data_IF_500355810126
#
_entry.id   IF_500355810126
#
_cell.length_a   1.000
_cell.length_b   1.000
_cell.length_c   1.000
_cell.angle_alpha   90.00
_cell.angle_beta   90.00
_cell.angle_gamma   90.00
#
_symmetry.space_group_name_H-M   'P 1'
#
loop_
_entity.id
_entity.type
_entity.pdbx_description
1 polymer ?
#
# COMPACT_ATOMS: atom_id res chain seq x y z
N UNK A 1 69.60 -56.76 -18.10
CA UNK A 1 69.02 -56.53 -17.28
C UNK A 1 68.57 -55.17 -16.39
N UNK A 2 68.86 -54.52 -17.38
CA UNK A 2 68.22 -53.18 -17.27
C UNK A 2 67.10 -52.79 -17.90
N UNK A 3 66.53 -53.29 -19.15
CA UNK A 3 65.28 -53.53 -19.76
C UNK A 3 64.46 -53.19 -18.41
N UNK A 4 64.76 -54.66 -17.33
CA UNK A 4 63.67 -54.88 -16.02
C UNK A 4 63.94 -53.55 -15.40
N UNK A 5 64.84 -53.01 -14.84
CA UNK A 5 64.11 -51.95 -13.83
C UNK A 5 63.60 -50.78 -14.65
N UNK A 6 63.98 -50.64 -15.80
CA UNK A 6 63.22 -49.75 -16.42
C UNK A 6 61.54 -49.85 -16.68
N UNK A 7 61.05 -51.01 -16.94
CA UNK A 7 59.69 -51.40 -16.91
C UNK A 7 59.31 -51.47 -15.30
N UNK A 8 59.79 -51.55 -14.10
CA UNK A 8 59.61 -51.42 -12.56
C UNK A 8 59.49 -49.94 -12.52
N UNK A 9 60.23 -49.23 -13.22
CA UNK A 9 60.37 -47.41 -12.66
C UNK A 9 58.97 -47.34 -13.35
N UNK A 10 58.82 -47.34 -14.86
CA UNK A 10 57.53 -46.84 -15.67
C UNK A 10 56.30 -47.12 -14.70
N UNK A 11 56.19 -48.05 -14.41
CA UNK A 11 54.55 -48.78 -13.70
C UNK A 11 54.54 -48.09 -12.61
N UNK A 12 55.78 -47.78 -11.18
CA UNK A 12 55.94 -47.27 -10.09
C UNK A 12 55.80 -45.37 -10.78
N UNK A 13 55.79 -44.85 -11.72
CA UNK A 13 55.78 -43.45 -12.37
C UNK A 13 53.50 -43.82 -12.75
N UNK A 14 53.22 -44.00 -13.31
CA UNK A 14 51.91 -44.67 -13.61
C UNK A 14 51.00 -44.75 -12.33
N UNK A 15 51.53 -45.81 -10.97
CA UNK A 15 50.78 -46.30 -10.27
C UNK A 15 50.35 -44.76 -9.02
N UNK A 16 51.71 -43.63 -8.91
CA UNK A 16 51.95 -42.60 -8.20
C UNK A 16 50.55 -41.62 -9.29
N UNK A 17 51.05 -41.54 -10.19
CA UNK A 17 50.36 -40.46 -11.08
C UNK A 17 48.58 -40.99 -10.45
N UNK A 18 48.41 -42.03 -11.17
CA UNK A 18 46.95 -42.70 -10.75
C UNK A 18 46.16 -42.41 -9.36
N UNK A 19 46.99 -42.60 -8.61
CA UNK A 19 46.78 -42.55 -6.91
C UNK A 19 46.63 -40.99 -6.17
N UNK A 20 47.44 -40.25 -6.59
CA UNK A 20 47.13 -38.75 -6.86
C UNK A 20 46.20 -37.69 -7.35
N UNK A 21 45.59 -38.48 -8.93
CA UNK A 21 44.56 -38.01 -9.22
C UNK A 21 43.25 -38.08 -8.83
N UNK A 22 43.64 -39.67 -8.32
CA UNK A 22 41.69 -40.04 -7.78
C UNK A 22 41.88 -39.37 -6.18
N UNK A 23 42.57 -39.15 -5.67
CA UNK A 23 42.47 -38.47 -4.69
C UNK A 23 41.99 -37.18 -4.38
N UNK A 24 42.83 -36.12 -5.78
CA UNK A 24 42.05 -34.68 -6.31
C UNK A 24 40.95 -34.67 -6.61
N UNK A 25 40.61 -35.43 -7.07
CA UNK A 25 39.01 -35.38 -7.78
C UNK A 25 38.02 -36.06 -6.33
N UNK A 26 38.39 -37.17 -5.76
CA UNK A 26 37.23 -37.23 -5.10
C UNK A 26 37.22 -36.31 -3.72
N UNK A 27 38.40 -35.34 -3.21
CA UNK A 27 37.93 -34.28 -2.25
C UNK A 27 37.18 -33.02 -2.77
N UNK A 28 37.42 -32.87 -3.67
CA UNK A 28 36.54 -31.81 -4.59
C UNK A 28 35.12 -32.24 -4.96
N UNK A 29 35.01 -33.58 -5.06
CA UNK A 29 33.52 -33.77 -4.99
C UNK A 29 33.00 -34.09 -3.77
N UNK A 30 33.40 -34.39 -2.36
CA UNK A 30 33.24 -33.96 -1.27
C UNK A 30 33.21 -32.53 -1.13
N UNK A 31 33.94 -31.45 -1.15
CA UNK A 31 33.70 -30.38 -1.13
C UNK A 31 32.73 -29.27 -1.45
N UNK A 32 32.26 -29.90 -2.85
CA UNK A 32 31.37 -30.03 -3.52
C UNK A 32 30.19 -29.96 -2.71
N UNK A 33 29.76 -31.22 -2.66
CA UNK A 33 28.35 -32.08 -2.04
C UNK A 33 27.98 -31.20 -0.74
N UNK A 34 29.04 -31.13 0.07
CA UNK A 34 29.48 -30.30 1.46
C UNK A 34 28.56 -29.18 1.76
N UNK A 35 29.18 -27.89 -0.16
CA UNK A 35 28.61 -26.83 -0.22
C UNK A 35 27.65 -26.89 -0.42
N UNK A 36 26.74 -27.79 -1.14
CA UNK A 36 25.64 -28.07 -1.87
C UNK A 36 24.51 -28.44 -1.04
N UNK A 37 24.98 -29.08 0.38
CA UNK A 37 24.05 -29.83 1.60
C UNK A 37 24.02 -28.24 2.13
N UNK A 38 25.25 -27.59 2.53
CA UNK A 38 25.23 -26.10 3.35
C UNK A 38 24.71 -25.08 2.94
N UNK A 39 24.03 -25.15 1.56
CA UNK A 39 23.56 -23.94 1.02
C UNK A 39 21.87 -24.75 0.53
N UNK A 40 21.64 -25.78 0.31
CA UNK A 40 20.08 -26.76 1.06
C UNK A 40 19.61 -26.06 2.19
N UNK A 41 20.54 -26.16 3.28
CA UNK A 41 19.95 -26.28 4.81
C UNK A 41 19.95 -24.29 4.99
N UNK A 42 20.41 -23.68 4.31
CA UNK A 42 20.77 -22.09 4.30
C UNK A 42 18.60 -22.15 3.54
N UNK A 43 18.36 -22.52 2.56
CA UNK A 43 17.18 -22.07 1.80
C UNK A 43 15.88 -22.94 2.62
N UNK A 44 16.48 -23.86 3.29
CA UNK A 44 15.17 -24.73 4.52
C UNK A 44 15.25 -23.53 5.77
N UNK A 45 15.83 -23.11 6.39
CA UNK A 45 16.17 -21.47 7.04
C UNK A 45 15.45 -20.22 6.37
N UNK A 46 15.25 -20.13 4.67
CA UNK A 46 14.57 -18.65 4.48
C UNK A 46 16.08 -17.93 4.64
N UNK A 47 17.23 -18.36 4.76
CA UNK A 47 18.71 -17.51 4.33
C UNK A 47 19.22 -17.67 3.30
N UNK A 48 18.09 -16.67 2.09
CA UNK A 48 18.53 -16.56 0.92
C UNK A 48 20.31 -16.08 0.56
N UNK A 49 20.63 -15.41 1.40
CA UNK A 49 22.33 -14.65 1.65
C UNK A 49 23.01 -15.72 1.44
N UNK A 50 22.89 -16.43 2.94
CA UNK A 50 24.04 -17.99 3.30
C UNK A 50 23.40 -18.95 1.92
N UNK A 51 22.57 -19.16 1.64
CA UNK A 51 22.49 -20.45 0.05
C UNK A 51 23.36 -19.77 -1.04
N UNK A 52 22.64 -18.67 -1.03
CA UNK A 52 23.28 -17.57 -2.61
C UNK A 52 25.11 -18.70 -2.27
N UNK A 53 25.60 -17.25 -0.77
CA UNK A 53 27.30 -18.04 -0.46
C UNK A 53 27.63 -19.60 -1.54
N UNK A 54 26.87 -20.07 -0.20
CA UNK A 54 27.45 -21.51 -0.33
C UNK A 54 27.07 -21.98 -1.76
N UNK A 55 25.97 -21.72 -2.43
CA UNK A 55 25.76 -22.36 -4.21
C UNK A 55 27.21 -21.72 -4.76
N UNK A 56 27.72 -20.64 -4.53
CA UNK A 56 28.80 -19.68 -5.51
C UNK A 56 30.54 -20.58 -5.09
N UNK A 57 30.15 -20.82 -3.50
CA UNK A 57 31.48 -21.52 -3.45
C UNK A 57 31.30 -22.63 -4.07
N UNK A 58 30.22 -23.37 -3.61
CA UNK A 58 30.09 -25.03 -4.65
C UNK A 58 30.54 -25.01 -6.14
N UNK A 59 29.73 -23.68 -6.71
CA UNK A 59 29.88 -23.35 -8.25
C UNK A 59 31.45 -22.85 -8.59
N UNK A 60 32.32 -22.61 -7.48
CA UNK A 60 33.91 -22.21 -7.49
C UNK A 60 34.82 -23.75 -7.61
N UNK A 61 33.60 -24.65 -6.64
CA UNK A 61 34.59 -25.93 -6.95
C UNK A 61 34.08 -26.18 -7.96
N UNK A 62 32.82 -26.84 -8.74
CA UNK A 62 32.83 -27.28 -9.81
C UNK A 62 31.43 -26.63 -10.87
N UNK A 63 32.05 -25.80 -11.87
CA UNK A 63 30.48 -24.83 -11.98
C UNK A 63 29.13 -26.12 -12.95
N UNK A 64 28.08 -26.00 -12.38
CA UNK A 64 27.40 -26.94 -12.82
C UNK A 64 25.61 -26.12 -13.13
N UNK A 65 24.72 -26.62 -13.96
CA UNK A 65 23.66 -25.77 -14.28
C UNK A 65 23.32 -25.58 -13.00
N UNK A 66 23.34 -26.61 -12.34
CA UNK A 66 22.50 -26.35 -10.68
C UNK A 66 22.99 -25.32 -10.36
N UNK A 67 24.25 -25.15 -9.54
CA UNK A 67 24.83 -23.85 -9.31
C UNK A 67 24.74 -22.46 -9.71
N UNK A 68 24.62 -22.72 -11.39
CA UNK A 68 24.15 -21.22 -12.02
C UNK A 68 22.92 -21.17 -11.55
N UNK A 69 21.69 -21.86 -12.13
CA UNK A 69 20.18 -21.78 -11.84
C UNK A 69 20.31 -21.21 -10.34
N UNK A 70 20.65 -22.47 -9.64
CA UNK A 70 20.59 -21.54 -7.89
C UNK A 70 20.63 -20.50 -7.59
N UNK A 71 21.88 -19.84 -7.97
CA UNK A 71 22.51 -18.60 -7.73
C UNK A 71 21.09 -17.66 -8.42
N UNK A 72 20.84 -17.78 -9.69
CA UNK A 72 20.12 -16.66 -10.27
C UNK A 72 18.48 -16.76 -9.47
N UNK A 73 17.98 -17.50 -9.23
CA UNK A 73 16.59 -17.82 -8.38
C UNK A 73 17.24 -16.82 -7.08
N UNK A 74 18.05 -17.16 -6.46
CA UNK A 74 18.21 -16.45 -5.10
C UNK A 74 18.68 -15.34 -5.44
N UNK A 75 19.46 -14.53 -6.37
CA UNK A 75 19.33 -13.01 -6.25
C UNK A 75 18.21 -12.39 -6.30
N UNK A 76 16.92 -13.23 -6.86
CA UNK A 76 15.51 -12.71 -7.53
C UNK A 76 14.92 -13.18 -5.83
N UNK A 77 14.99 -14.25 -4.98
CA UNK A 77 14.44 -14.27 -3.43
C UNK A 77 14.72 -13.37 -2.92
N UNK A 78 16.54 -12.83 -2.95
CA UNK A 78 16.95 -11.69 -1.73
C UNK A 78 16.33 -10.42 -2.17
N UNK A 79 16.19 -9.98 -3.69
CA UNK A 79 15.37 -8.88 -3.42
C UNK A 79 14.22 -8.79 -3.55
N UNK A 80 12.70 -10.07 -3.64
CA UNK A 80 11.70 -9.99 -2.80
C UNK A 80 11.76 -9.86 -1.76
N UNK A 81 12.67 -10.63 -1.26
CA UNK A 81 12.64 -10.91 0.89
C UNK A 81 13.14 -9.12 1.10
N UNK A 82 13.95 -8.38 0.39
CA UNK A 82 14.32 -6.98 1.13
C UNK A 82 12.54 -5.99 0.54
N UNK A 83 12.07 -6.30 -0.37
CA UNK A 83 11.09 -5.80 -0.99
C UNK A 83 9.85 -5.73 0.27
N UNK A 84 9.96 -7.20 0.85
CA UNK A 84 9.02 -8.01 1.67
C UNK A 84 9.27 -7.10 3.23
N UNK A 85 10.45 -6.44 3.74
CA UNK A 85 10.74 -6.06 4.49
C UNK A 85 10.21 -4.52 4.42
N UNK A 86 10.11 -4.01 3.18
CA UNK A 86 9.74 -2.58 2.88
C UNK A 86 8.74 -2.35 2.89
N UNK A 87 7.74 -3.66 2.59
CA UNK A 87 6.14 -3.71 2.66
C UNK A 87 6.09 -3.71 1.00
N UNK A 88 6.64 -3.68 0.54
CA UNK A 88 6.49 -3.47 -1.17
C UNK A 88 6.33 -4.81 -1.59
N UNK A 89 4.79 -5.09 -1.15
CA UNK A 89 4.33 -6.74 -1.46
C UNK A 89 4.42 -6.88 -2.95
N UNK A 90 3.90 -6.06 -4.05
CA UNK A 90 3.93 -5.94 -5.17
C UNK A 90 5.20 -5.99 -6.05
N UNK A 91 6.28 -5.85 -5.66
CA UNK A 91 8.01 -5.82 -5.53
C UNK A 91 7.95 -7.05 -5.65
N UNK A 92 8.14 -7.37 -4.15
CA UNK A 92 8.44 -8.95 -3.77
C UNK A 92 7.46 -9.98 -4.01
N UNK A 93 6.53 -9.97 -4.82
CA UNK A 93 5.82 -11.16 -5.19
C UNK A 93 6.26 -10.92 -6.85
N UNK A 94 6.84 -10.03 -7.29
CA UNK A 94 6.95 -9.91 -8.80
C UNK A 94 8.24 -10.58 -8.68
N UNK A 95 9.13 -10.21 -7.69
CA UNK A 95 10.40 -10.76 -7.41
C UNK A 95 10.49 -12.34 -7.55
N UNK A 96 9.44 -12.79 -7.22
CA UNK A 96 9.51 -14.44 -5.99
C UNK A 96 8.73 -15.38 -7.27
N UNK A 97 7.79 -14.60 -8.49
CA UNK A 97 7.58 -15.31 -9.44
C UNK A 97 8.28 -15.08 -10.66
N UNK A 98 9.56 -14.45 -10.77
CA UNK A 98 10.59 -14.34 -11.18
C UNK A 98 11.69 -15.65 -10.87
N UNK A 99 11.67 -15.60 -9.62
CA UNK A 99 12.32 -16.41 -9.33
C UNK A 99 12.25 -18.09 -9.59
N UNK A 100 10.46 -18.11 -9.20
CA UNK A 100 10.39 -19.19 -9.99
C UNK A 100 10.60 -19.88 -11.25
N UNK A 101 10.59 -18.93 -12.53
CA UNK A 101 10.13 -18.86 -13.59
C UNK A 101 11.61 -19.33 -14.38
N UNK A 102 12.89 -18.96 -13.26
CA UNK A 102 14.18 -19.49 -14.10
C UNK A 102 13.95 -21.28 -14.22
N UNK A 103 14.82 -21.13 -15.51
CA UNK A 103 14.41 -22.47 -16.24
C UNK A 103 15.56 -23.41 -15.81
N UNK A 104 15.16 -24.88 -15.69
CA UNK A 104 16.03 -25.54 -14.94
C UNK A 104 16.09 -25.19 -13.19
N UNK A 105 15.44 -24.78 -12.34
CA UNK A 105 15.10 -23.85 -11.41
C UNK A 105 15.43 -25.53 -10.35
N UNK A 106 15.99 -25.01 -9.43
CA UNK A 106 16.36 -25.87 -7.87
C UNK A 106 15.32 -26.07 -7.36
N UNK A 107 14.14 -27.29 -7.16
CA UNK A 107 13.18 -27.90 -6.66
C UNK A 107 13.31 -26.85 -4.90
N UNK A 108 14.32 -27.45 -4.64
CA UNK A 108 14.36 -27.21 -3.12
C UNK A 108 14.19 -25.51 -2.77
N UNK A 109 14.72 -24.69 -3.51
CA UNK A 109 14.39 -23.46 -3.39
C UNK A 109 13.07 -23.11 -4.24
N UNK A 110 12.74 -23.59 -5.14
CA UNK A 110 11.10 -23.76 -5.40
C UNK A 110 9.91 -23.90 -4.60
N UNK A 111 10.23 -24.68 -3.90
CA UNK A 111 9.65 -25.20 -2.95
C UNK A 111 9.08 -23.62 -1.50
N UNK A 112 10.86 -23.42 -1.34
CA UNK A 112 10.54 -22.67 -0.47
C UNK A 112 10.36 -21.35 -0.72
N UNK A 113 10.39 -20.67 -2.17
CA UNK A 113 9.96 -19.43 -2.49
C UNK A 113 8.65 -19.75 -2.76
N UNK A 114 7.77 -20.30 -2.87
CA UNK A 114 6.04 -20.58 -3.09
C UNK A 114 5.81 -20.23 -1.83
N UNK A 115 6.05 -20.77 -0.59
CA UNK A 115 5.83 -20.66 0.55
C UNK A 115 6.17 -19.16 0.91
N UNK A 116 7.02 -18.72 0.56
CA UNK A 116 6.71 -17.17 1.00
C UNK A 116 6.37 -15.82 -0.04
N UNK A 117 6.03 -16.81 -1.45
CA UNK A 117 5.12 -16.27 -2.22
C UNK A 117 3.64 -16.37 -1.47
N UNK A 118 3.36 -16.93 -1.29
CA UNK A 118 1.81 -17.33 -0.47
C UNK A 118 1.91 -15.84 0.88
N UNK A 119 2.88 -16.53 1.74
CA UNK A 119 2.70 -15.40 2.34
C UNK A 119 2.74 -13.40 2.32
N UNK A 120 3.13 -13.82 1.08
CA UNK A 120 3.56 -12.29 0.62
C UNK A 120 2.02 -11.65 0.00
N UNK A 121 1.79 -12.35 -0.60
CA UNK A 121 0.06 -12.56 -1.33
C UNK A 121 -0.93 -12.41 -0.25
N UNK A 122 -0.98 -13.22 0.78
CA UNK A 122 -1.87 -13.09 2.38
C UNK A 122 -1.66 -11.23 2.66
N UNK A 123 0.11 -11.04 3.10
CA UNK A 123 -0.19 -9.63 3.58
C UNK A 123 -0.46 -8.72 2.22
N UNK A 124 0.05 -8.52 0.83
CA UNK A 124 -0.53 -7.82 -0.15
C UNK A 124 -1.86 -7.78 0.31
N UNK A 125 -2.70 -8.52 0.25
CA UNK A 125 -4.43 -8.63 0.38
C UNK A 125 -4.90 -8.02 1.79
N UNK A 126 -4.04 -8.43 2.75
CA UNK A 126 -4.37 -7.76 4.02
C UNK A 126 -4.31 -5.90 4.00
N UNK A 127 -3.23 -5.91 3.24
CA UNK A 127 -2.62 -4.59 3.29
C UNK A 127 -3.89 -3.39 2.41
N UNK A 128 -4.18 -3.89 1.01
CA UNK A 128 -5.23 -3.99 0.19
C UNK A 128 -6.10 -3.39 0.69
N UNK A 129 -6.70 -4.37 1.76
CA UNK A 129 -8.32 -4.57 2.37
C UNK A 129 -8.00 -3.66 3.52
N UNK A 130 -6.84 -3.24 4.43
CA UNK A 130 -7.32 -1.82 5.04
C UNK A 130 -6.92 -0.57 4.37
N UNK A 131 -6.75 -0.41 3.35
CA UNK A 131 -6.50 1.10 2.28
C UNK A 131 -7.55 0.79 2.09
N UNK A 132 -8.58 0.06 1.39
CA UNK A 132 -9.82 0.68 0.92
C UNK A 132 -10.78 0.73 2.05
N UNK A 133 -10.85 -0.20 3.21
CA UNK A 133 -11.35 0.07 4.51
C UNK A 133 -11.21 1.81 4.75
N UNK A 134 -9.79 2.17 4.82
CA UNK A 134 -9.96 3.42 5.02
C UNK A 134 -9.93 4.83 4.55
N UNK A 135 -9.77 4.74 2.70
CA UNK A 135 -10.56 5.04 2.00
C UNK A 135 -11.64 5.37 1.87
N UNK A 136 -12.86 4.42 2.80
CA UNK A 136 -13.85 4.50 2.65
C UNK A 136 -14.30 5.25 3.98
N UNK A 137 -13.79 5.00 4.95
CA UNK A 137 -13.70 6.09 6.06
C UNK A 137 -13.54 7.07 5.78
N UNK A 138 -12.66 7.83 5.34
CA UNK A 138 -11.96 9.17 4.51
C UNK A 138 -13.07 9.87 3.78
N UNK A 139 -13.97 8.65 2.41
CA UNK A 139 -14.68 9.09 1.97
C UNK A 139 -16.11 9.78 2.50
N UNK A 140 -16.43 8.68 3.92
CA UNK A 140 -17.78 8.75 4.42
C UNK A 140 -17.57 9.75 5.48
N UNK A 141 -16.25 10.60 5.91
CA UNK A 141 -15.93 11.70 7.00
C UNK A 141 -16.32 12.55 6.01
N UNK A 142 -16.01 12.51 4.30
CA UNK A 142 -16.23 13.71 3.98
C UNK A 142 -17.81 14.27 3.35
N UNK A 143 -17.89 13.11 3.18
CA UNK A 143 -19.37 13.17 2.88
C UNK A 143 -20.17 13.67 3.97
N UNK A 144 -20.08 13.29 5.21
CA UNK A 144 -20.55 13.69 6.97
C UNK A 144 -20.42 15.06 6.53
N UNK A 145 -19.04 15.45 6.85
CA UNK A 145 -18.69 17.14 6.87
C UNK A 145 -19.15 17.98 6.03
N UNK A 146 -19.14 17.57 4.22
CA UNK A 146 -20.29 18.06 3.54
C UNK A 146 -21.88 18.00 3.70
N UNK A 147 -22.32 17.44 4.25
CA UNK A 147 -23.80 17.61 4.65
C UNK A 147 -24.04 18.57 5.84
N UNK A 148 -23.08 18.36 6.94
CA UNK A 148 -22.62 19.39 8.30
C UNK A 148 -22.62 20.97 7.62
N UNK A 149 -22.17 20.98 6.29
CA UNK A 149 -21.80 22.18 5.56
C UNK A 149 -22.98 22.68 5.48
N UNK A 150 -23.51 22.04 4.54
CA UNK A 150 -25.08 22.23 3.73
C UNK A 150 -26.52 22.58 4.86
N UNK A 151 -25.91 21.98 5.59
CA UNK A 151 -27.14 22.31 6.97
C UNK A 151 -26.67 24.39 7.74
N UNK A 152 -25.87 23.80 7.54
CA UNK A 152 -25.48 25.27 8.44
C UNK A 152 -25.50 26.75 7.26
N UNK A 153 -25.62 26.63 6.25
CA UNK A 153 -25.95 27.17 5.17
C UNK A 153 -27.62 27.32 5.33
N UNK A 154 -27.98 26.44 4.79
CA UNK A 154 -29.47 26.09 5.23
C UNK A 154 -30.23 26.92 6.34
N UNK A 155 -29.71 26.87 7.49
CA UNK A 155 -29.84 27.05 8.77
C UNK A 155 -29.64 29.09 8.89
N UNK A 156 -28.55 29.45 8.31
CA UNK A 156 -28.32 30.62 7.79
C UNK A 156 -29.27 30.94 7.02
N UNK A 157 -29.60 31.17 5.78
CA UNK A 157 -30.54 31.20 4.82
C UNK A 157 -32.00 31.29 5.64
N UNK A 158 -31.99 30.25 6.52
CA UNK A 158 -33.89 30.82 7.71
C UNK A 158 -33.47 31.61 8.71
N UNK A 159 -32.54 32.09 8.77
CA UNK A 159 -32.53 33.41 10.25
C UNK A 159 -32.27 34.50 8.50
N UNK A 160 -32.13 34.46 8.23
CA UNK A 160 -31.71 35.79 7.45
C UNK A 160 -33.17 36.08 6.77
N UNK A 161 -33.91 35.07 6.30
CA UNK A 161 -35.10 35.01 5.87
C UNK A 161 -35.87 35.29 6.52
N UNK A 162 -36.12 34.92 7.54
CA UNK A 162 -37.07 35.17 8.92
C UNK A 162 -36.79 36.81 9.47
N UNK A 163 -35.51 37.29 9.43
CA UNK A 163 -35.14 38.63 9.72
C UNK A 163 -35.75 39.82 8.70
N UNK A 164 -35.93 39.02 7.58
CA UNK A 164 -36.76 40.05 6.27
C UNK A 164 -38.05 40.03 6.35
N UNK A 165 -38.31 38.97 6.63
CA UNK A 165 -39.79 39.03 6.85
C UNK A 165 -40.63 39.99 8.23
N UNK A 166 -39.70 39.95 9.20
CA UNK A 166 -40.09 40.25 10.58
C UNK A 166 -39.79 41.72 10.35
N UNK A 167 -38.36 42.17 9.25
CA UNK A 167 -38.59 43.80 8.92
C UNK A 167 -39.91 43.89 8.16
N UNK A 168 -40.23 43.31 7.56
CA UNK A 168 -41.39 43.82 6.15
C UNK A 168 -42.70 43.80 6.95
N UNK A 169 -42.51 42.90 7.88
CA UNK A 169 -43.69 42.97 8.93
C UNK A 169 -44.07 44.09 9.70
N UNK A 170 -42.31 45.05 10.48
CA UNK A 170 -42.69 46.10 11.24
C UNK A 170 -43.23 47.07 10.19
N UNK A 171 -42.48 47.51 8.87
CA UNK A 171 -42.67 48.15 7.78
C UNK A 171 -44.25 48.22 7.69
N UNK A 172 -44.87 47.26 7.20
CA UNK A 172 -46.04 47.25 7.32
C UNK A 172 -47.05 47.50 8.11
N UNK A 173 -46.66 47.30 9.64
CA UNK A 173 -47.49 47.59 10.88
C UNK A 173 -46.99 49.34 11.04
N UNK A 174 -45.83 50.08 10.41
CA UNK A 174 -45.53 51.23 10.41
C UNK A 174 -46.46 51.92 9.40
N UNK A 175 -46.46 51.54 8.19
CA UNK A 175 -47.25 52.27 7.52
C UNK A 175 -49.15 52.07 7.39
N UNK A 176 -49.45 51.08 8.35
CA UNK A 176 -50.78 51.13 8.56
C UNK A 176 -50.98 51.87 9.84
N UNK A 177 -50.32 51.91 11.02
CA UNK A 177 -50.03 53.12 11.65
C UNK A 177 -50.09 54.67 11.37
N UNK A 178 -49.26 54.75 10.42
CA UNK A 178 -49.33 56.34 9.80
C UNK A 178 -50.76 56.39 9.14
N UNK A 179 -51.26 55.43 8.36
CA UNK A 179 -52.36 55.48 7.53
C UNK A 179 -53.40 55.85 8.75
N UNK A 180 -53.44 55.12 9.53
CA UNK A 180 -54.65 55.38 10.63
C UNK A 180 -54.34 56.32 11.56
N UNK A 181 -53.35 57.25 11.71
CA UNK A 181 -53.32 58.88 12.43
C UNK A 181 -53.95 59.72 11.15
N UNK A 182 -53.48 58.98 10.00
CA UNK A 182 -53.52 60.43 8.75
C UNK A 182 -55.70 60.49 8.70
N UNK A 183 -55.54 58.79 9.05
CA UNK A 183 -57.30 58.77 8.94
C UNK A 183 -57.99 59.96 10.44
N UNK A 184 -57.22 59.80 11.40
CA UNK A 184 -57.71 60.24 12.87
C UNK A 184 -57.95 61.78 12.63
N UNK A 185 -56.71 62.23 12.24
CA UNK A 185 -56.83 63.80 11.90
C UNK A 185 -57.49 64.34 10.48
N UNK A 186 -58.18 63.26 10.44
CA UNK A 186 -59.32 63.80 8.96
C UNK A 186 -60.90 63.60 9.54
N UNK A 187 -61.03 62.79 10.49
CA UNK A 187 -62.50 62.70 11.32
C UNK A 187 -61.89 63.78 12.60
N UNK A 188 -61.32 64.10 12.65
CA UNK A 188 -60.90 65.71 13.85
C UNK A 188 -61.13 66.46 13.26
N UNK A 189 -61.06 67.06 11.71
CA UNK A 189 -61.25 68.29 10.99
C UNK A 189 -63.04 67.97 10.89
N UNK A 190 -63.53 67.31 10.41
CA UNK A 190 -64.82 67.05 10.30
C UNK A 190 -66.10 67.44 10.82
N UNK A 191 -65.31 67.04 12.61
CA UNK A 191 -66.45 67.79 13.87
C UNK A 191 -66.27 69.01 14.29
N UNK A 192 -65.54 69.57 13.73
CA UNK A 192 -65.11 70.97 13.76
C UNK A 192 -65.77 72.26 13.15
N UNK A 193 -66.66 71.53 12.09
CA UNK A 193 -66.88 72.33 10.62
C UNK A 193 -69.11 72.36 11.49
N UNK A 194 -69.51 71.47 12.54
CA UNK A 194 -70.79 71.70 12.46
C UNK A 194 -71.51 72.42 13.71
N UNK A 195 -70.61 72.79 14.46
CA UNK A 195 -70.71 73.18 15.97
C UNK A 195 -71.02 74.89 15.71
N UNK A 196 -70.79 75.18 14.64
CA UNK A 196 -70.77 76.90 14.66
C UNK A 196 -72.22 77.85 13.40
N UNK A 197 -72.80 77.33 13.65
CA UNK A 197 -74.30 77.72 13.07
C UNK A 197 -75.46 77.54 13.62
N UNK A 198 -75.69 77.57 14.86
CA UNK A 198 -77.09 78.07 15.75
C UNK A 198 -76.45 78.86 17.41
N UNK A 199 -76.20 79.76 16.94
CA UNK A 199 -76.52 81.02 17.57
C UNK A 199 -76.51 82.50 17.28
N UNK A 200 -77.43 83.18 16.35
CA UNK A 200 -77.56 84.46 16.35
C UNK A 200 -78.30 84.47 14.71
N UNK A 201 -79.60 84.80 15.53
CA UNK A 201 -80.64 86.23 15.04
C UNK A 201 -81.75 85.90 15.87
N UNK A 202 -81.91 87.34 16.81
CA UNK A 202 -82.69 87.64 17.63
C UNK A 202 -82.96 89.32 18.07
N UNK A 203 -83.28 89.94 16.87
CA UNK A 203 -83.93 91.33 16.98
C UNK A 203 -84.01 92.03 15.85
#
# INVERSE_FOLDING_TARGET
MWMRRAIIALLAVILCGCAGYGIYHYVRENEYSDKITAAEKAVEKKDWQNAKKNYEAAQSVKMTPVTRTSIEQLNHAIKAADATKDKNYVLAKSQYEVALDVDDGNDKINKSIENELDDVKAKDKSETKAREASEKKASEASAASEQALQASYAYADSIEAAAKSAKESSERAESKRNASNKKQQQSNNSNHSDSKKSSQVTR
#
